data_IF_978672418427
#
_entry.id   IF_978672418427
#
_cell.length_a   1.000
_cell.length_b   1.000
_cell.length_c   1.000
_cell.angle_alpha   90.00
_cell.angle_beta   90.00
_cell.angle_gamma   90.00
#
_symmetry.space_group_name_H-M   'P 1'
#
loop_
_entity.id
_entity.type
_entity.pdbx_description
1 polymer ?
#
# COMPACT_ATOMS: atom_id res chain seq x y z
N UNK A 1 -10.72 5.10 18.82
CA UNK A 1 -10.23 5.82 18.24
C UNK A 1 -9.79 5.40 16.66
N UNK A 2 -9.95 6.07 15.60
CA UNK A 2 -9.57 6.52 14.44
C UNK A 2 -8.80 6.40 14.09
N UNK A 3 -7.71 5.60 13.01
CA UNK A 3 -6.72 6.06 12.16
C UNK A 3 -6.84 6.04 11.08
N UNK A 4 -6.53 6.59 10.17
CA UNK A 4 -6.38 6.94 8.93
C UNK A 4 -4.57 7.08 8.30
N UNK A 5 -4.58 5.84 7.18
CA UNK A 5 -3.43 5.66 6.72
C UNK A 5 -2.96 5.88 5.33
N UNK A 6 -2.30 6.62 5.23
CA UNK A 6 -2.15 7.04 3.39
C UNK A 6 -0.63 6.19 2.84
N UNK A 7 -1.19 5.55 2.19
CA UNK A 7 -0.55 4.58 2.00
C UNK A 7 -0.79 3.20 0.21
N UNK A 8 -0.68 3.78 -0.62
CA UNK A 8 -1.25 2.41 -1.60
C UNK A 8 -0.93 1.05 -1.16
N UNK A 9 -1.59 0.12 -1.19
CA UNK A 9 -1.57 -1.17 -1.02
C UNK A 9 0.11 -2.01 -2.20
N UNK A 10 0.42 -2.56 -2.01
CA UNK A 10 1.22 -3.29 -2.63
C UNK A 10 0.91 -4.82 -2.89
N UNK A 11 1.63 -5.27 -4.49
CA UNK A 11 1.81 -6.98 -4.48
C UNK A 11 3.11 -6.82 -4.54
N UNK A 12 3.43 -8.10 -3.33
CA UNK A 12 5.04 -8.31 -3.75
C UNK A 12 5.03 -9.83 -3.87
N UNK A 13 5.86 -9.79 -5.14
CA UNK A 13 6.08 -10.59 -5.53
C UNK A 13 7.51 -11.34 -5.35
N UNK A 14 7.71 -12.40 -4.70
CA UNK A 14 8.99 -12.80 -3.92
C UNK A 14 9.40 -13.98 -4.77
N UNK A 15 10.49 -13.81 -5.17
CA UNK A 15 10.85 -14.91 -6.26
C UNK A 15 12.50 -15.43 -4.88
N UNK A 16 12.37 -17.20 -4.34
CA UNK A 16 13.53 -17.43 -4.02
C UNK A 16 14.22 -18.42 -5.12
N UNK A 17 15.78 -18.17 -5.19
CA UNK A 17 16.58 -18.65 -6.00
C UNK A 17 16.90 -20.01 -6.16
N UNK A 18 17.21 -20.33 -4.58
CA UNK A 18 17.19 -21.92 -4.37
C UNK A 18 15.84 -22.65 -4.35
N UNK A 19 15.13 -22.05 -4.36
CA UNK A 19 13.98 -23.20 -4.28
C UNK A 19 13.20 -22.99 -5.61
N UNK A 20 13.51 -22.61 -6.36
CA UNK A 20 12.91 -22.05 -7.42
C UNK A 20 11.10 -21.67 -7.38
N UNK A 21 11.34 -20.66 -6.55
CA UNK A 21 9.68 -21.01 -6.43
C UNK A 21 9.45 -19.31 -6.45
N UNK A 22 8.19 -18.82 -6.85
CA UNK A 22 7.56 -17.94 -6.92
C UNK A 22 6.32 -17.68 -6.22
N UNK A 23 6.42 -16.65 -5.40
CA UNK A 23 4.91 -16.43 -4.12
C UNK A 23 4.63 -15.29 -4.18
N UNK A 24 3.50 -15.03 -4.15
CA UNK A 24 2.42 -13.36 -4.36
C UNK A 24 1.88 -13.38 -2.87
N UNK A 25 2.26 -12.40 -2.41
CA UNK A 25 1.79 -12.17 -1.16
C UNK A 25 1.06 -10.66 -0.64
N UNK A 26 -0.04 -10.28 -0.11
CA UNK A 26 -0.27 -9.10 0.33
C UNK A 26 0.92 -8.11 0.56
N UNK A 27 1.05 -7.22 0.54
CA UNK A 27 1.87 -5.89 1.04
C UNK A 27 1.84 -4.78 1.37
N UNK A 28 2.25 -3.97 1.98
CA UNK A 28 2.66 -2.24 1.43
C UNK A 28 2.29 -2.49 3.30
N UNK A 29 2.79 -0.82 3.56
CA UNK A 29 3.12 -0.24 4.79
C UNK A 29 1.14 -0.08 5.22
N UNK A 30 0.23 -0.11 4.43
CA UNK A 30 -1.33 0.31 5.34
C UNK A 30 -1.62 -1.18 5.45
N UNK A 31 -1.52 -2.16 4.77
CA UNK A 31 -1.23 -3.99 5.23
C UNK A 31 -1.00 -3.66 7.08
N UNK A 32 0.77 -3.68 6.71
CA UNK A 32 1.30 -3.96 8.22
C UNK A 32 0.66 -2.83 9.39
N UNK A 33 0.62 -1.41 9.21
CA UNK A 33 -0.15 -0.72 10.06
C UNK A 33 -1.10 -1.22 10.34
N UNK A 34 -2.06 -0.97 9.10
CA UNK A 34 -3.47 -1.50 9.73
C UNK A 34 -3.37 -2.37 10.46
N UNK A 35 -3.12 -3.53 10.51
CA UNK A 35 -3.06 -4.96 11.05
C UNK A 35 -2.44 -4.27 12.58
N UNK A 36 -1.31 -4.04 13.23
CA UNK A 36 -1.07 -2.75 13.90
C UNK A 36 -2.40 -2.37 15.30
N UNK A 37 -2.49 -1.30 13.97
CA UNK A 37 -3.72 -0.36 14.88
C UNK A 37 -4.88 -1.12 15.15
N UNK A 38 -5.22 -2.28 13.99
CA UNK A 38 -6.55 -2.89 14.67
C UNK A 38 -6.19 -4.17 15.97
N UNK A 39 -5.13 -4.31 16.37
CA UNK A 39 -4.71 -5.10 17.68
C UNK A 39 -4.81 -3.97 18.87
N UNK A 40 -4.31 -2.96 18.58
CA UNK A 40 -4.52 -2.02 19.15
C UNK A 40 -5.98 -0.89 19.57
N UNK A 41 -6.80 -1.59 19.27
CA UNK A 41 -8.33 -1.59 18.82
C UNK A 41 -8.45 -0.09 18.32
N UNK A 42 -7.86 0.17 17.23
CA UNK A 42 -8.29 1.17 16.53
C UNK A 42 -9.51 0.96 15.14
N UNK A 43 -10.17 1.89 14.96
CA UNK A 43 -10.70 1.54 13.77
C UNK A 43 -9.99 2.18 12.54
N UNK A 44 -9.60 1.40 11.74
CA UNK A 44 -8.86 1.84 10.65
C UNK A 44 -9.30 1.86 9.01
N UNK A 45 -8.51 2.82 8.78
CA UNK A 45 -9.44 3.25 7.73
C UNK A 45 -7.52 3.74 6.79
N UNK A 46 -7.89 3.09 5.56
CA UNK A 46 -6.61 3.52 4.63
C UNK A 46 -6.74 3.96 3.27
N UNK A 47 -6.25 4.99 2.83
CA UNK A 47 -6.26 5.59 1.47
C UNK A 47 -5.35 5.42 0.71
N UNK A 48 -5.18 4.98 -0.83
CA UNK A 48 -4.12 4.82 -2.00
C UNK A 48 -4.47 4.58 -2.84
N UNK A 49 -4.13 4.80 -3.81
CA UNK A 49 -4.48 4.72 -5.30
C UNK A 49 -3.82 2.80 -5.62
N UNK A 50 -4.81 2.25 -6.25
CA UNK A 50 -4.68 0.74 -6.42
C UNK A 50 -4.93 0.17 -8.07
N UNK A 51 -4.15 -0.79 -8.46
CA UNK A 51 -4.28 -1.20 -10.20
C UNK A 51 -5.08 -2.29 -9.82
N UNK A 52 -5.20 -3.03 -11.41
CA UNK A 52 -5.79 -4.36 -10.93
C UNK A 52 -5.19 -5.76 -10.45
N UNK A 53 -3.47 -5.63 -10.50
CA UNK A 53 -2.80 -6.54 -9.83
C UNK A 53 -3.22 -6.37 -8.04
N UNK A 54 -3.74 -5.15 -7.88
CA UNK A 54 -3.20 -5.16 -6.38
C UNK A 54 -4.66 -5.13 -5.74
N UNK A 55 -5.69 -5.53 -6.55
CA UNK A 55 -7.04 -6.17 -6.22
C UNK A 55 -7.59 -7.10 -4.73
N UNK A 56 -6.84 -8.27 -4.95
CA UNK A 56 -6.58 -9.01 -3.66
C UNK A 56 -6.14 -8.91 -2.48
N UNK A 57 -4.73 -7.43 -2.90
CA UNK A 57 -4.25 -7.35 -1.26
C UNK A 57 -5.54 -6.47 -0.71
N UNK A 58 -6.00 -5.60 -1.29
CA UNK A 58 -7.58 -4.74 -0.98
C UNK A 58 -8.18 -5.57 0.07
N UNK A 59 -8.46 -6.71 -1.09
CA UNK A 59 -9.80 -7.78 -0.13
C UNK A 59 -9.34 -8.13 1.12
N UNK A 60 -7.96 -8.59 1.18
CA UNK A 60 -7.24 -9.21 2.24
C UNK A 60 -7.13 -7.89 3.26
N UNK A 61 -7.21 -6.62 3.34
CA UNK A 61 -6.77 -5.51 3.65
C UNK A 61 -8.51 -5.80 4.91
N UNK A 62 -9.32 -5.84 3.81
CA UNK A 62 -10.98 -5.43 4.05
C UNK A 62 -11.47 -7.13 4.99
N UNK A 63 -10.99 -8.09 4.74
CA UNK A 63 -10.69 -9.49 5.72
C UNK A 63 -10.27 -9.16 7.16
N UNK A 64 -9.45 -8.22 6.74
CA UNK A 64 -9.11 -7.56 8.74
C UNK A 64 -9.58 -6.86 9.14
N UNK A 65 -10.50 -5.85 8.79
CA UNK A 65 -11.10 -5.03 9.28
C UNK A 65 -10.27 -3.65 8.90
N UNK A 66 -9.42 -4.06 7.66
CA UNK A 66 -9.03 -1.96 7.45
C UNK A 66 -9.69 -2.27 6.08
N UNK A 67 -10.33 -0.59 6.63
CA UNK A 67 -11.43 0.22 5.38
C UNK A 67 -11.16 0.82 4.37
N UNK A 68 -10.61 1.00 2.89
CA UNK A 68 -9.74 1.07 1.99
C UNK A 68 -11.19 2.28 1.43
N UNK A 69 -11.05 3.52 1.86
CA UNK A 69 -12.21 3.99 1.19
C UNK A 69 -11.89 4.43 -0.13
N UNK A 70 -10.80 4.43 -0.59
CA UNK A 70 -10.78 4.49 -2.49
C UNK A 70 -9.37 4.10 -3.03
N UNK A 71 -8.53 4.00 -3.89
CA UNK A 71 -9.28 4.36 -5.60
C UNK A 71 -8.78 3.69 -6.20
N UNK A 72 -9.60 2.52 -6.89
CA UNK A 72 -9.51 1.60 -8.15
C UNK A 72 -8.75 2.35 -9.20
N UNK A 73 -8.12 2.08 -9.62
CA UNK A 73 -7.15 2.37 -11.10
C UNK A 73 -7.52 1.33 -11.83
N UNK A 74 -7.16 1.62 -13.48
CA UNK A 74 -6.98 0.66 -14.60
C UNK A 74 -5.79 0.58 -14.67
N UNK A 75 -4.86 1.16 -13.84
CA UNK A 75 -3.17 0.68 -14.08
C UNK A 75 -3.24 -0.87 -13.07
N UNK A 76 -1.85 -0.89 -12.98
CA UNK A 76 -1.01 -2.64 -12.33
C UNK A 76 -1.45 -1.98 -10.95
N UNK A 77 -0.78 -0.90 -10.48
CA UNK A 77 -1.10 -0.95 -8.91
C UNK A 77 0.34 -0.92 -8.89
N UNK A 78 0.82 -0.79 -7.61
CA UNK A 78 2.14 -0.62 -6.88
C UNK A 78 2.64 -2.60 -6.90
N UNK A 79 3.23 -3.05 -7.80
CA UNK A 79 4.25 -4.32 -7.87
C UNK A 79 5.31 -4.52 -7.46
N UNK A 80 6.04 -5.05 -6.20
CA UNK A 80 6.93 -5.08 -5.80
C UNK A 80 7.46 -6.29 -5.93
N UNK A 81 8.96 -6.58 -6.94
CA UNK A 81 9.57 -7.82 -7.12
C UNK A 81 10.59 -7.65 -6.01
N UNK A 82 10.54 -8.70 -5.14
CA UNK A 82 12.01 -9.35 -4.39
C UNK A 82 12.60 -10.40 -4.88
N UNK A 83 13.34 -10.67 -4.86
CA UNK A 83 14.65 -11.55 -5.03
C UNK A 83 15.39 -12.09 -3.81
N UNK A 84 14.95 -13.76 -3.10
CA UNK A 84 16.38 -14.00 -2.09
C UNK A 84 17.45 -14.80 -3.42
N UNK A 85 18.30 -14.08 -3.10
CA UNK A 85 19.54 -15.11 -3.63
C UNK A 85 20.18 -15.87 -3.19
N UNK A 86 20.85 -17.26 -4.00
CA UNK A 86 21.49 -18.09 -3.52
C UNK A 86 22.79 -17.26 -3.00
N UNK A 87 23.03 -16.61 -3.16
CA UNK A 87 24.19 -15.60 -2.37
C UNK A 87 23.71 -15.41 -0.95
N UNK A 88 22.49 -15.08 -0.61
CA UNK A 88 21.63 -14.64 0.48
C UNK A 88 21.73 -13.07 0.71
N UNK A 89 21.69 -12.88 -0.90
CA UNK A 89 21.15 -11.72 -1.27
C UNK A 89 19.89 -11.27 -0.89
N UNK A 90 19.53 -9.79 -0.63
CA UNK A 90 18.41 -9.34 -1.32
C UNK A 90 17.94 -8.21 -1.82
N UNK A 91 17.03 -8.89 -3.19
CA UNK A 91 17.31 -7.55 -4.06
C UNK A 91 15.70 -7.19 -4.12
N UNK A 92 15.28 -6.00 -4.40
CA UNK A 92 13.98 -5.40 -4.49
C UNK A 92 13.93 -4.27 -5.71
N UNK A 93 13.13 -4.86 -6.67
CA UNK A 93 12.68 -3.69 -7.26
C UNK A 93 11.09 -3.40 -8.07
N UNK A 94 10.68 -1.92 -8.10
CA UNK A 94 9.56 -1.67 -8.33
C UNK A 94 9.28 -2.45 -9.96
N UNK A 95 8.15 -3.03 -10.07
CA UNK A 95 7.40 -3.79 -11.46
C UNK A 95 6.87 -3.33 -11.77
N UNK A 96 5.78 -2.36 -11.21
CA UNK A 96 4.63 -1.16 -11.61
C UNK A 96 4.77 -0.38 -10.56
N UNK A 97 3.72 0.32 -11.09
CA UNK A 97 3.58 1.91 -10.06
C UNK A 97 2.39 2.11 -10.38
N UNK A 98 1.36 2.39 -9.34
CA UNK A 98 0.58 3.09 -9.08
C UNK A 98 0.27 4.51 -9.51
N UNK A 99 -1.03 5.16 -10.22
CA UNK A 99 -1.14 6.54 -10.60
C UNK A 99 -1.17 7.09 -9.37
N UNK A 100 -0.86 8.64 -8.86
CA UNK A 100 -0.34 9.12 -7.74
C UNK A 100 -2.00 9.56 -6.89
N UNK A 101 -1.85 9.89 -5.83
CA UNK A 101 -3.27 9.84 -5.10
C UNK A 101 -3.63 11.57 -5.46
N UNK A 102 -4.75 12.04 -5.35
CA UNK A 102 -4.87 13.70 -5.68
C UNK A 102 -5.52 14.37 -4.09
N UNK A 103 -4.71 15.87 -4.13
CA UNK A 103 -5.26 16.10 -3.20
C UNK A 103 -6.69 16.57 -2.73
N UNK A 104 -7.98 15.88 -3.36
CA UNK A 104 -9.43 16.11 -3.51
C UNK A 104 -9.51 14.71 -2.52
N UNK A 105 -9.11 13.48 -3.20
CA UNK A 105 -8.93 11.98 -2.48
C UNK A 105 -8.74 11.95 -1.36
N UNK A 106 -7.20 12.66 -1.12
CA UNK A 106 -7.03 12.88 0.46
C UNK A 106 -7.74 13.52 1.07
N UNK A 107 -8.38 14.67 0.81
CA UNK A 107 -9.67 15.66 1.63
C UNK A 107 -10.74 14.83 1.41
N UNK A 108 -11.13 14.13 0.91
CA UNK A 108 -12.06 13.19 0.88
C UNK A 108 -12.30 12.41 2.04
N UNK A 109 -11.25 11.47 2.18
CA UNK A 109 -10.43 10.48 2.95
C UNK A 109 -10.81 11.27 4.29
N UNK A 110 -10.06 12.23 4.42
CA UNK A 110 -10.09 12.90 6.08
C UNK A 110 -11.42 13.03 6.59
N UNK A 111 -12.53 13.55 5.84
CA UNK A 111 -13.35 14.09 6.03
C UNK A 111 -14.64 12.77 6.38
N UNK A 112 -14.08 11.69 5.86
CA UNK A 112 -14.90 10.42 5.40
C UNK A 112 -14.75 9.48 6.82
N UNK A 113 -13.25 9.69 7.16
CA UNK A 113 -12.90 8.58 8.04
C UNK A 113 -12.44 9.47 9.38
N UNK A 114 -12.72 10.92 9.60
CA UNK A 114 -12.62 11.77 10.61
C UNK A 114 -11.60 11.19 11.60
N UNK A 115 -10.05 10.95 11.23
CA UNK A 115 -8.83 10.02 11.98
C UNK A 115 -8.47 10.95 13.15
N UNK A 116 -8.62 10.13 14.31
CA UNK A 116 -7.61 10.77 15.57
C UNK A 116 -6.13 10.92 15.16
N UNK A 117 -5.95 10.03 14.55
CA UNK A 117 -4.12 9.24 13.94
C UNK A 117 -4.40 9.61 12.44
N UNK A 118 -3.27 10.38 11.56
CA UNK A 118 -2.79 9.98 10.53
C UNK A 118 -1.56 9.34 10.36
N UNK A 119 -1.12 8.38 9.77
CA UNK A 119 -0.08 7.95 9.52
C UNK A 119 0.45 8.24 7.74
N UNK A 120 1.47 8.72 7.33
CA UNK A 120 1.70 8.73 5.65
C UNK A 120 2.70 8.15 5.63
N UNK A 121 2.51 7.00 4.70
CA UNK A 121 3.90 5.98 4.61
C UNK A 121 3.95 6.89 3.06
N UNK A 122 5.14 7.70 2.50
CA UNK A 122 5.90 8.10 1.59
C UNK A 122 6.03 6.71 0.56
N UNK A 123 5.39 6.46 -0.31
CA UNK A 123 5.83 5.09 -0.87
C UNK A 123 5.69 5.87 -2.37
N UNK A 124 6.22 5.56 -3.28
CA UNK A 124 7.16 5.95 -4.73
C UNK A 124 5.97 7.10 -5.36
N UNK A 125 6.37 7.84 -4.82
CA UNK A 125 5.84 9.40 -5.29
C UNK A 125 4.18 9.55 -5.58
N UNK A 126 3.68 8.93 -4.35
CA UNK A 126 2.12 9.17 -3.98
C UNK A 126 1.84 10.60 -3.51
N UNK A 127 2.61 10.95 -2.96
CA UNK A 127 2.02 12.80 -2.51
C UNK A 127 3.21 13.34 -3.75
N UNK A 128 2.54 13.80 -4.85
CA UNK A 128 3.23 14.95 -5.56
C UNK A 128 4.13 15.71 -4.77
N UNK A 129 5.92 15.55 -4.69
CA UNK A 129 6.88 16.05 -4.48
C UNK A 129 6.54 17.78 -5.45
N UNK A 130 6.34 18.73 -4.90
CA UNK A 130 6.17 19.83 -5.47
C UNK A 130 7.72 19.92 -6.33
N UNK A 131 7.63 19.52 -7.31
CA UNK A 131 8.76 20.57 -8.17
C UNK A 131 9.25 22.15 -7.91
N UNK A 132 9.85 22.31 -7.01
CA UNK A 132 10.33 23.79 -7.14
C UNK A 132 11.47 23.92 -7.95
N UNK A 133 10.39 24.95 -9.30
CA UNK A 133 11.10 25.06 -10.22
C UNK A 133 12.63 25.88 -9.94
N UNK A 134 13.68 24.54 -10.26
CA UNK A 134 14.76 25.23 -10.30
C UNK A 134 15.56 25.34 -11.80
#
# INVERSE_FOLDING_TARGET
MRALVISAPTLDEIEFEVERRTVKLPGGPALFAGLALRGLGYEVCCIGPFGLRVKDTVLFEQSLGITRVCCERHDKGYVMHHTYAASGERRTKVASKASPLSAEELRSAVLRCKPDLVLVSPNFDEVPLRRSAL
#
